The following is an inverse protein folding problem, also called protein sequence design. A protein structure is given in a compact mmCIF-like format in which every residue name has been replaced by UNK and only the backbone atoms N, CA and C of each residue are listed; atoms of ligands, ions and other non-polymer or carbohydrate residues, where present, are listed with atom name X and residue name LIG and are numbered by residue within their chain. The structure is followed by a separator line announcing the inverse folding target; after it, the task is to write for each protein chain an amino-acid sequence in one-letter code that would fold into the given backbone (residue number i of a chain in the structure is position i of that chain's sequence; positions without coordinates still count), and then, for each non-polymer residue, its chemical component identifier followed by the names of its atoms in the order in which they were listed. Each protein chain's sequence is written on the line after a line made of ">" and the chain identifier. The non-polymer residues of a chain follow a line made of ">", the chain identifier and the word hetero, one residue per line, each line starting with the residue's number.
data_IF_473740157792
#
_entry.id   IF_473740157792
#
_cell.length_a   1.000
_cell.length_b   1.000
_cell.length_c   1.000
_cell.angle_alpha   90.00
_cell.angle_beta   90.00
_cell.angle_gamma   90.00
#
_symmetry.space_group_name_H-M   'P 1'
#
loop_
_entity.id
_entity.type
_entity.pdbx_description
1 polymer ?
#
# COMPACT_ATOMS: atom_id res chain seq x y z
N UNK A 1 2.24 10.22 19.46
CA UNK A 1 3.16 9.88 19.86
C UNK A 1 3.05 7.77 19.78
N UNK A 2 1.45 7.53 20.39
CA UNK A 2 1.45 6.31 19.99
C UNK A 2 1.43 5.55 19.11
N UNK A 3 1.60 5.92 17.97
CA UNK A 3 1.42 5.03 16.52
C UNK A 3 3.26 4.98 17.01
N UNK A 4 3.78 6.08 16.66
CA UNK A 4 5.35 5.56 16.16
C UNK A 4 6.08 5.00 17.09
N UNK A 5 5.73 4.80 18.46
CA UNK A 5 5.94 3.52 19.59
C UNK A 5 5.84 2.27 18.84
N UNK A 6 4.61 1.70 18.08
CA UNK A 6 4.24 0.70 17.65
C UNK A 6 5.45 0.44 16.60
N UNK A 7 5.54 0.91 15.74
CA UNK A 7 6.26 1.38 14.27
C UNK A 7 7.93 0.95 14.55
N UNK A 8 8.60 1.55 15.58
CA UNK A 8 9.49 1.49 16.34
C UNK A 8 10.10 0.18 17.23
N UNK A 9 8.80 -0.39 17.61
CA UNK A 9 8.86 -1.90 18.03
C UNK A 9 9.09 -2.96 16.79
N UNK A 10 8.51 -2.86 15.67
CA UNK A 10 8.19 -3.79 14.80
C UNK A 10 9.55 -3.51 13.80
N UNK A 11 9.84 -1.93 13.80
CA UNK A 11 11.31 -1.95 13.32
C UNK A 11 12.31 -2.37 13.78
N UNK A 12 12.53 -2.32 15.17
CA UNK A 12 13.01 -2.95 16.15
C UNK A 12 13.17 -4.78 15.85
N UNK A 13 11.87 -5.45 15.88
CA UNK A 13 12.18 -6.50 16.13
C UNK A 13 12.51 -7.10 14.71
N UNK A 14 11.95 -6.50 13.53
CA UNK A 14 12.10 -7.01 11.78
C UNK A 14 13.79 -7.06 11.93
N UNK A 15 14.58 -5.63 12.67
CA UNK A 15 16.03 -5.29 12.40
C UNK A 15 16.88 -6.62 13.26
N UNK A 16 16.17 -7.13 14.00
CA UNK A 16 16.58 -8.51 14.93
C UNK A 16 16.56 -9.61 14.11
N UNK A 17 15.29 -9.98 13.56
CA UNK A 17 15.21 -10.72 12.92
C UNK A 17 16.03 -10.87 11.27
N UNK A 18 16.33 -10.18 10.65
CA UNK A 18 17.28 -9.31 10.15
C UNK A 18 18.66 -10.33 10.01
N UNK A 19 19.18 -9.75 11.26
CA UNK A 19 20.43 -10.00 11.89
C UNK A 19 20.84 -11.04 12.13
N UNK A 20 19.49 -11.40 12.35
CA UNK A 20 19.90 -13.39 12.58
C UNK A 20 19.53 -14.09 11.89
N UNK A 21 19.29 -13.30 10.03
CA UNK A 21 19.07 -13.94 9.58
C UNK A 21 18.04 -14.74 8.56
N UNK A 22 16.82 -14.48 9.77
CA UNK A 22 15.82 -14.77 9.64
C UNK A 22 14.78 -14.61 8.77
N UNK A 23 15.01 -13.12 8.40
CA UNK A 23 14.36 -12.61 6.78
C UNK A 23 15.84 -11.67 6.04
N UNK A 24 15.41 -11.89 4.65
CA UNK A 24 16.33 -11.30 4.01
C UNK A 24 15.63 -10.97 2.54
N UNK A 25 16.05 -9.33 3.40
CA UNK A 25 15.13 -8.39 2.86
C UNK A 25 15.88 -7.41 2.05
N UNK A 26 15.90 -7.06 0.65
CA UNK A 26 16.51 -6.49 -0.46
C UNK A 26 15.55 -5.48 -0.98
N UNK A 27 16.18 -3.72 -0.62
CA UNK A 27 15.07 -2.55 -0.50
C UNK A 27 15.68 -1.84 -1.91
N UNK A 28 15.09 -1.00 -2.34
CA UNK A 28 15.71 -0.07 -2.94
C UNK A 28 14.10 0.67 -3.71
N UNK A 29 14.89 2.29 -4.04
CA UNK A 29 14.05 3.00 -4.24
C UNK A 29 13.42 3.95 -3.21
N UNK A 30 13.60 3.75 -1.85
CA UNK A 30 13.79 4.60 -0.81
C UNK A 30 14.11 6.01 -1.20
N UNK A 31 14.52 6.61 -1.91
CA UNK A 31 14.82 7.79 -2.60
C UNK A 31 14.16 8.70 -3.37
N UNK A 32 13.14 7.55 -3.60
CA UNK A 32 11.78 8.10 -4.09
C UNK A 32 11.08 8.47 -3.58
N UNK A 33 10.80 8.19 -2.29
CA UNK A 33 10.09 8.45 -1.33
C UNK A 33 9.71 10.21 -1.40
N UNK A 34 8.57 10.27 -1.40
CA UNK A 34 8.24 12.28 -1.16
C UNK A 34 8.67 12.65 0.45
N UNK A 35 8.92 13.67 0.59
CA UNK A 35 9.78 14.25 1.92
C UNK A 35 9.01 14.39 2.90
N UNK A 36 9.59 13.68 4.44
CA UNK A 36 9.00 13.64 4.97
C UNK A 36 7.82 14.58 5.91
N UNK A 37 6.68 14.08 5.79
CA UNK A 37 5.41 15.30 6.38
C UNK A 37 4.43 15.88 4.45
N UNK A 38 4.95 14.96 3.43
CA UNK A 38 3.95 14.94 2.27
C UNK A 38 3.48 13.63 1.93
N UNK A 39 1.88 14.22 1.69
CA UNK A 39 1.03 13.67 1.96
C UNK A 39 1.13 12.74 0.46
N UNK A 40 1.10 10.68 0.17
CA UNK A 40 0.88 10.33 -0.89
C UNK A 40 0.26 8.98 -0.67
N UNK A 41 -0.24 8.37 -1.67
CA UNK A 41 -0.92 7.38 -1.69
C UNK A 41 0.34 6.08 -2.17
N UNK A 42 0.43 5.15 -1.11
CA UNK A 42 1.04 4.29 -1.38
C UNK A 42 0.73 2.95 -2.36
N UNK A 43 0.84 2.21 -3.50
CA UNK A 43 0.04 1.36 -3.80
C UNK A 43 0.91 0.34 -3.54
N UNK A 44 0.74 -1.10 -3.16
CA UNK A 44 1.61 -1.82 -3.34
C UNK A 44 0.26 -3.62 -3.43
N UNK A 45 1.43 -4.32 -4.22
CA UNK A 45 0.94 -5.62 -5.01
C UNK A 45 0.98 -6.67 -3.58
N UNK A 46 -0.84 -7.32 -3.21
CA UNK A 46 -0.51 -8.06 -2.39
C UNK A 46 -0.72 -9.35 -2.35
N UNK A 47 0.61 -9.89 -1.31
CA UNK A 47 0.33 -11.52 -1.61
C UNK A 47 -0.24 -12.47 -0.51
N UNK A 48 0.51 -12.03 0.59
CA UNK A 48 0.65 -12.60 1.93
C UNK A 48 -0.01 -11.34 3.43
N UNK A 49 -0.09 -11.98 4.03
CA UNK A 49 0.07 -11.10 5.63
C UNK A 49 0.80 -10.26 5.32
N UNK A 50 1.96 -11.28 5.80
CA UNK A 50 3.35 -10.64 6.00
C UNK A 50 3.74 -9.57 4.86
N UNK A 51 3.02 -9.15 3.96
CA UNK A 51 3.31 -7.73 2.69
C UNK A 51 3.61 -6.45 4.09
N UNK A 52 2.52 -6.64 4.71
CA UNK A 52 2.32 -5.26 6.11
C UNK A 52 3.80 -5.38 6.79
N UNK A 53 4.32 -6.57 7.28
CA UNK A 53 4.83 -6.63 7.91
C UNK A 53 6.46 -5.70 7.06
N UNK A 54 7.03 -6.69 6.30
CA UNK A 54 7.97 -6.25 5.15
C UNK A 54 7.71 -4.67 5.02
N UNK A 55 6.59 -3.99 4.65
CA UNK A 55 6.68 -2.69 4.36
C UNK A 55 6.72 -1.73 5.88
N UNK A 56 6.41 -2.32 6.69
CA UNK A 56 6.74 -1.69 8.57
C UNK A 56 8.21 -1.88 8.68
N UNK A 57 8.71 -3.15 8.44
CA UNK A 57 9.94 -2.77 8.33
C UNK A 57 11.32 -2.71 7.67
N UNK A 58 10.97 -1.82 6.33
CA UNK A 58 12.15 -1.52 5.63
C UNK A 58 11.11 0.19 5.16
N UNK A 59 10.51 0.40 5.48
CA UNK A 59 9.90 2.03 5.34
C UNK A 59 10.78 3.03 6.52
N UNK A 60 11.06 4.02 5.78
CA UNK A 60 11.86 4.80 6.76
C UNK A 60 10.74 5.52 7.82
N UNK A 61 10.74 5.54 9.40
CA UNK A 61 10.23 5.99 10.77
C UNK A 61 9.37 7.26 10.63
N UNK A 62 9.98 8.40 9.73
CA UNK A 62 9.69 9.50 9.41
C UNK A 62 8.25 9.34 8.11
N UNK A 63 8.26 7.88 8.09
CA UNK A 63 7.08 7.94 6.65
C UNK A 63 5.94 6.75 7.40
N UNK A 64 5.60 7.40 8.65
CA UNK A 64 4.61 6.33 8.73
C UNK A 64 3.14 6.64 8.13
N UNK A 65 2.34 4.88 7.72
CA UNK A 65 1.44 4.66 7.10
C UNK A 65 0.22 4.95 7.83
N UNK A 66 -0.83 5.16 7.35
CA UNK A 66 -2.31 4.74 7.57
C UNK A 66 -2.53 3.84 6.46
N UNK A 67 -3.66 2.80 6.91
CA UNK A 67 -3.81 1.49 6.27
C UNK A 67 -5.75 1.75 6.09
N UNK A 68 -6.20 0.77 5.30
CA UNK A 68 -7.47 0.06 5.29
C UNK A 68 -7.03 -1.31 5.87
N UNK A 69 -8.09 -1.60 7.20
CA UNK A 69 -8.38 -2.65 7.96
C UNK A 69 -9.59 -3.06 7.90
N UNK A 70 -10.03 -4.56 7.85
CA UNK A 70 -10.97 -5.26 7.45
C UNK A 70 -11.83 -4.93 8.69
N UNK A 71 -13.19 -3.65 8.91
CA UNK A 71 -13.70 -3.44 9.91
C UNK A 71 -13.62 -4.48 11.47
N UNK A 72 -14.06 -5.95 10.89
CA UNK A 72 -14.59 -7.01 11.85
C UNK A 72 -12.95 -7.11 12.94
N UNK A 73 -12.10 -6.45 12.61
CA UNK A 73 -11.08 -6.74 13.11
C UNK A 73 -10.36 -5.77 14.26
N UNK A 74 -11.80 -4.64 14.24
CA UNK A 74 -11.41 -3.62 15.69
C UNK A 74 -12.86 -4.37 16.71
N UNK A 75 -12.22 -5.50 17.11
CA UNK A 75 -12.41 -6.14 18.12
C UNK A 75 -12.11 -5.56 19.76
N UNK A 76 -13.16 -5.40 20.84
CA UNK A 76 -12.75 -4.78 22.09
C UNK A 76 -11.22 -5.51 22.34
N UNK A 77 -10.44 -6.59 22.27
CA UNK A 77 -9.14 -7.04 22.62
C UNK A 77 -8.26 -6.61 21.46
N UNK A 78 -8.60 -6.19 20.25
CA UNK A 78 -7.51 -6.34 19.48
C UNK A 78 -8.11 -4.94 18.50
N UNK A 79 -8.84 -3.88 19.04
CA UNK A 79 -8.82 -2.14 18.51
C UNK A 79 -8.22 -1.60 19.17
N UNK A 80 -7.39 -1.51 20.14
CA UNK A 80 -6.56 -0.61 20.70
C UNK A 80 -4.85 -0.79 19.47
N UNK A 81 -4.86 -2.24 19.17
CA UNK A 81 -3.42 -2.43 18.11
C UNK A 81 -3.57 -2.41 17.09
N UNK A 82 -4.50 -2.67 16.51
CA UNK A 82 -5.29 -1.91 14.70
C UNK A 82 -4.98 -0.49 15.11
N UNK A 83 -5.59 0.52 15.58
CA UNK A 83 -5.61 1.91 15.99
C UNK A 83 -4.16 2.66 16.28
N UNK A 84 -3.22 2.15 17.55
CA UNK A 84 -1.74 1.85 16.91
C UNK A 84 -1.22 1.96 15.94
N UNK A 85 -1.52 0.90 14.98
CA UNK A 85 -1.31 0.85 13.85
C UNK A 85 -1.20 1.82 12.54
N UNK A 86 -2.29 2.29 13.32
CA UNK A 86 -3.03 3.65 12.02
C UNK A 86 -4.36 3.17 11.46
N UNK A 87 -4.30 2.10 11.46
CA UNK A 87 -5.69 1.28 10.95
C UNK A 87 -6.95 2.32 10.85
N UNK A 88 -7.20 2.47 9.51
CA UNK A 88 -8.87 3.02 9.27
C UNK A 88 -9.75 1.91 8.92
N UNK A 89 -10.78 1.13 9.58
CA UNK A 89 -11.67 0.33 9.40
C UNK A 89 -12.20 0.51 7.99
N UNK A 90 -12.92 -0.55 7.42
CA UNK A 90 -13.54 -0.60 5.95
C UNK A 90 -14.23 -1.67 6.18
N UNK A 91 -15.51 -1.45 5.84
CA UNK A 91 -16.71 -2.50 5.45
C UNK A 91 -16.37 -3.34 3.55
N UNK A 92 -15.84 -4.22 3.47
CA UNK A 92 -15.47 -4.81 2.53
C UNK A 92 -16.74 -5.49 1.16
N UNK A 93 -16.82 -5.32 -0.29
CA UNK A 93 -17.75 -5.52 -0.40
C UNK A 93 -19.00 -4.72 -0.88
N UNK A 94 -19.24 -3.67 0.03
CA UNK A 94 -20.17 -2.38 0.06
C UNK A 94 -19.12 -1.50 -0.84
N UNK A 95 -19.80 -0.83 -1.41
CA UNK A 95 -19.12 0.86 -1.63
C UNK A 95 -19.23 1.60 -0.43
N UNK A 96 -18.00 1.31 0.71
CA UNK A 96 -17.67 2.20 1.69
C UNK A 96 -17.16 3.43 1.27
N UNK A 97 -18.21 4.30 0.97
CA UNK A 97 -17.81 5.96 0.91
C UNK A 97 -17.19 6.25 2.31
N UNK A 98 -17.77 5.52 3.13
CA UNK A 98 -17.06 6.76 4.48
C UNK A 98 -15.40 6.17 4.86
N UNK A 99 -15.15 4.93 4.39
CA UNK A 99 -13.72 4.50 4.30
C UNK A 99 -12.64 5.90 3.50
N UNK A 100 -13.31 5.39 2.34
CA UNK A 100 -12.69 6.67 1.27
C UNK A 100 -12.93 8.02 1.83
N UNK A 101 -13.85 9.23 2.39
CA UNK A 101 -13.80 9.80 2.89
C UNK A 101 -12.97 10.01 3.89
N UNK A 102 -12.58 9.17 4.96
CA UNK A 102 -11.57 9.05 5.97
C UNK A 102 -10.32 9.09 5.70
N UNK A 103 -10.26 8.19 4.45
CA UNK A 103 -8.70 8.15 3.68
C UNK A 103 -8.34 9.79 3.50
N UNK A 104 -9.37 10.34 2.21
CA UNK A 104 -8.97 11.53 1.80
C UNK A 104 -8.58 12.77 3.17
N UNK A 105 -9.88 12.43 4.25
CA UNK A 105 -9.19 13.45 5.18
C UNK A 105 -7.62 13.52 5.91
N UNK A 106 -7.42 12.32 6.29
CA UNK A 106 -6.09 11.72 6.34
C UNK A 106 -5.23 11.95 5.43
N UNK A 107 -5.41 12.04 4.54
CA UNK A 107 -4.42 12.90 3.70
C UNK A 107 -3.90 13.65 3.32
N UNK A 108 -5.23 14.98 3.26
CA UNK A 108 -5.36 16.05 3.31
C UNK A 108 -5.29 16.83 5.31
N UNK A 109 -4.70 15.57 5.90
CA UNK A 109 -3.73 16.04 7.15
C UNK A 109 -2.13 16.26 6.77
N UNK A 110 -1.59 15.63 5.82
CA UNK A 110 0.21 15.59 5.50
C UNK A 110 -0.15 14.12 5.80
N UNK A 111 -0.72 13.04 6.16
CA UNK A 111 -0.26 11.49 6.38
C UNK A 111 -0.49 11.12 5.05
N UNK A 112 0.14 9.44 5.00
CA UNK A 112 0.75 8.63 4.13
C UNK A 112 -0.38 7.94 4.43
N UNK A 113 -1.07 6.99 3.12
CA UNK A 113 -1.79 5.96 3.02
C UNK A 113 -1.12 4.77 2.19
N UNK A 114 -1.63 3.73 2.92
CA UNK A 114 -0.99 2.56 2.00
C UNK A 114 -2.51 1.90 1.58
N UNK A 115 -2.68 1.30 0.05
CA UNK A 115 -2.98 0.60 -0.24
C UNK A 115 -2.96 -0.64 -0.62
N UNK A 116 -3.26 -1.60 -1.15
CA UNK A 116 -3.14 -2.71 -1.99
C UNK A 116 -4.51 -2.78 -2.85
N UNK A 117 -4.56 -2.15 -3.67
CA UNK A 117 -5.74 -1.61 -5.06
C UNK A 117 -6.15 -3.01 -5.68
N UNK A 118 -5.56 -4.37 -5.32
CA UNK A 118 -6.18 -5.75 -5.49
C UNK A 118 -7.60 -5.94 -4.57
N UNK A 119 -7.61 -5.35 -3.34
CA UNK A 119 -8.69 -5.47 -2.09
C UNK A 119 -8.35 -6.95 -2.07
N UNK A 120 -7.58 -7.82 -2.36
CA UNK A 120 -7.21 -9.02 -1.82
C UNK A 120 -6.00 -9.87 -2.12
N UNK A 121 -5.70 -11.02 -1.03
CA UNK A 121 -4.02 -11.72 -1.85
C UNK A 121 -4.27 -12.42 -3.18
N UNK A 122 -3.28 -12.23 -3.30
CA UNK A 122 -3.16 -13.10 -4.70
C UNK A 122 -3.27 -14.82 -4.34
N UNK A 123 -1.58 -14.91 -4.03
CA UNK A 123 -1.24 -16.01 -2.84
C UNK A 123 -0.04 -16.30 -3.38
N UNK A 124 -0.09 -16.42 -4.97
CA UNK A 124 1.07 -16.95 -6.01
C UNK A 124 1.78 -15.77 -6.40
N UNK A 125 1.68 -14.40 -5.91
CA UNK A 125 2.28 -13.21 -6.42
C UNK A 125 2.02 -12.96 -7.95
N UNK A 126 1.17 -13.16 -8.47
CA UNK A 126 0.65 -12.52 -9.73
C UNK A 126 -0.18 -11.30 -9.51
N UNK A 127 0.03 -10.50 -9.90
CA UNK A 127 -1.05 -9.29 -10.05
C UNK A 127 -2.52 -9.83 -10.07
N UNK A 128 -3.63 -9.17 -9.77
CA UNK A 128 -4.81 -9.16 -9.80
C UNK A 128 -5.03 -7.86 -9.79
N UNK A 129 -6.72 -7.54 -10.74
CA UNK A 129 -7.05 -6.58 -11.25
C UNK A 129 -6.99 -5.23 -10.32
N UNK A 130 -7.13 -4.33 -10.84
CA UNK A 130 -6.45 -3.36 -9.93
C UNK A 130 -8.22 -2.67 -9.26
N UNK A 131 -8.62 -1.70 -8.22
CA UNK A 131 -9.59 -1.26 -8.00
C UNK A 131 -9.82 0.20 -7.79
N UNK A 132 -10.20 0.95 -8.15
CA UNK A 132 -10.55 2.11 -8.34
C UNK A 132 -10.45 3.04 -6.79
N UNK A 133 -10.38 2.37 -5.68
CA UNK A 133 -10.07 3.24 -4.16
C UNK A 133 -8.68 3.59 -4.42
N UNK A 134 -8.18 3.26 -4.27
CA UNK A 134 -7.11 3.97 -4.22
C UNK A 134 -6.11 5.12 -5.33
N UNK A 135 -7.08 4.79 -6.75
CA UNK A 135 -6.95 6.15 -7.29
C UNK A 135 -8.04 7.43 -6.96
N UNK A 136 -9.07 6.81 -6.88
CA UNK A 136 -10.30 7.82 -6.01
C UNK A 136 -9.72 8.69 -4.78
N UNK A 137 -9.02 8.08 -3.93
CA UNK A 137 -8.49 8.69 -2.75
C UNK A 137 -7.12 9.68 -3.36
N UNK A 138 -6.48 9.18 -3.81
CA UNK A 138 -5.18 9.89 -4.66
C UNK A 138 -6.14 11.34 -5.61
N UNK A 139 -6.79 11.44 -6.35
CA UNK A 139 -7.67 12.01 -6.88
C UNK A 139 -8.13 13.23 -5.94
N UNK A 140 -9.27 13.03 -5.07
CA UNK A 140 -9.78 13.80 -4.16
C UNK A 140 -9.23 14.39 -3.45
N UNK A 141 -7.79 13.67 -2.98
CA UNK A 141 -6.95 14.25 -2.48
C UNK A 141 -5.92 15.87 -2.50
N UNK A 142 -5.65 15.13 -4.07
CA UNK A 142 -4.84 16.16 -5.20
C UNK A 142 -3.04 15.84 -4.29
N UNK A 143 -2.83 14.29 -4.20
CA UNK A 143 -1.84 13.94 -3.90
C UNK A 143 -1.29 12.41 -4.87
N UNK A 144 0.02 12.72 -5.39
CA UNK A 144 0.64 11.74 -5.79
C UNK A 144 0.59 10.23 -5.24
N UNK A 145 0.70 9.71 -6.39
CA UNK A 145 0.97 8.06 -6.15
C UNK A 145 1.60 7.51 -6.04
N UNK A 146 2.65 6.63 -5.17
CA UNK A 146 3.70 6.48 -4.96
C UNK A 146 4.03 4.14 -4.90
N UNK A 147 3.86 3.80 -6.29
CA UNK A 147 4.03 2.58 -6.31
C UNK A 147 4.92 1.61 -5.70
N UNK A 148 4.82 0.35 -5.18
CA UNK A 148 5.87 -0.33 -4.53
C UNK A 148 5.30 -1.61 -4.56
N UNK A 149 6.50 -2.30 -5.57
CA UNK A 149 6.49 -3.62 -5.92
C UNK A 149 7.19 -4.57 -4.45
N UNK A 150 6.60 -5.40 -4.10
CA UNK A 150 7.03 -6.94 -3.24
C UNK A 150 7.07 -8.06 -4.01
N UNK A 151 8.23 -8.44 -4.29
CA UNK A 151 8.78 -10.20 -4.84
C UNK A 151 9.04 -11.20 -3.70
N UNK A 152 8.54 -12.55 -3.83
CA UNK A 152 9.32 -13.61 -2.89
C UNK A 152 8.55 -13.74 -1.90
N UNK A 153 7.50 -13.07 -1.23
CA UNK A 153 7.05 -13.34 -0.28
C UNK A 153 5.96 -14.52 -0.17
N UNK A 154 5.54 -15.19 -1.19
CA UNK A 154 4.72 -16.66 -1.30
C UNK A 154 5.61 -17.53 -1.30
N UNK A 155 7.07 -17.40 -1.21
CA UNK A 155 8.28 -18.62 -1.03
C UNK A 155 8.04 -18.59 0.68
N UNK A 156 7.83 -17.76 1.37
CA UNK A 156 7.64 -17.34 2.55
C UNK A 156 8.33 -16.71 3.62
N UNK A 157 8.20 -16.42 4.91
CA UNK A 157 9.15 -15.34 5.69
C UNK A 157 10.93 -15.50 5.27
N UNK A 158 11.23 -16.86 5.22
CA UNK A 158 13.05 -16.95 5.40
C UNK A 158 13.41 -16.84 3.65
N UNK A 159 12.74 -16.76 2.80
CA UNK A 159 13.04 -16.94 1.38
C UNK A 159 13.50 -14.82 0.72
N UNK A 160 14.03 -14.83 0.02
CA UNK A 160 14.79 -13.35 -0.26
C UNK A 160 13.68 -12.75 -1.34
N UNK A 161 13.03 -11.56 -0.08
CA UNK A 161 12.16 -10.71 -0.32
C UNK A 161 13.11 -9.79 -0.98
N UNK A 162 11.94 -9.19 -2.13
CA UNK A 162 12.35 -7.97 -2.46
C UNK A 162 11.32 -6.70 -2.44
N UNK A 163 11.76 -5.31 -2.33
CA UNK A 163 10.87 -4.51 -2.18
C UNK A 163 11.39 -3.13 -2.81
N UNK A 164 10.51 -2.54 -4.35
CA UNK A 164 11.08 -1.66 -4.65
C UNK A 164 9.59 -0.38 -4.48
N UNK A 165 10.46 0.50 -4.48
CA UNK A 165 9.91 2.12 -4.30
C UNK A 165 9.78 2.59 -5.47
N UNK A 166 8.85 2.61 -6.56
CA UNK A 166 9.03 3.74 -7.39
C UNK A 166 8.80 5.22 -7.23
N UNK A 167 9.04 5.44 -8.68
CA UNK A 167 8.56 7.17 -8.65
C UNK A 167 7.75 7.58 -8.46
N UNK A 168 7.55 8.74 -7.77
CA UNK A 168 5.73 9.31 -7.45
C UNK A 168 5.12 9.58 -9.02
N UNK A 169 4.35 9.39 -8.83
CA UNK A 169 3.19 9.67 -10.17
C UNK A 169 2.10 10.34 -9.70
N UNK A 170 1.39 11.40 -10.23
CA UNK A 170 0.48 12.21 -10.15
C UNK A 170 -0.81 12.15 -10.65
N UNK A 171 -1.67 11.29 -10.22
CA UNK A 171 -2.69 10.82 -11.63
C UNK A 171 -3.39 12.69 -11.87
N UNK A 172 -3.92 12.50 -12.52
CA UNK A 172 -4.33 13.58 -13.34
C UNK A 172 -5.96 12.93 -14.18
N UNK A 173 -7.45 13.10 -13.96
CA UNK A 173 -8.53 13.26 -14.28
C UNK A 173 -8.91 14.54 -14.82
N UNK A 174 -9.79 13.94 -16.36
CA UNK A 174 -10.19 14.68 -17.23
C UNK A 174 -11.50 15.53 -16.74
N UNK A 175 -12.13 14.31 -16.51
CA UNK A 175 -13.91 14.59 -16.10
C UNK A 175 -14.29 14.75 -14.85
N UNK A 176 -13.09 15.02 -13.86
CA UNK A 176 -13.30 15.65 -12.70
C UNK A 176 -12.79 14.59 -11.11
N UNK A 177 -13.18 15.25 -10.02
CA UNK A 177 -12.42 14.50 -9.29
C UNK A 177 -13.05 13.19 -8.28
N UNK A 178 -14.75 14.35 -8.32
CA UNK A 178 -15.86 13.40 -7.24
C UNK A 178 -16.77 13.01 -8.38
N UNK A 179 -16.78 12.91 -9.20
CA UNK A 179 -17.57 12.45 -10.05
C UNK A 179 -16.95 11.53 -11.72
N UNK A 180 -15.94 11.01 -11.41
CA UNK A 180 -15.23 10.55 -12.29
C UNK A 180 -15.42 9.35 -13.32
N UNK A 181 -15.56 9.52 -15.15
CA UNK A 181 -16.34 8.78 -15.91
C UNK A 181 -15.76 7.17 -15.52
N UNK A 182 -16.55 6.30 -14.97
CA UNK A 182 -15.94 4.98 -14.92
C UNK A 182 -15.29 3.89 -16.17
N UNK A 183 -15.19 4.50 -17.10
CA UNK A 183 -14.06 4.03 -17.99
C UNK A 183 -12.74 5.19 -17.93
N UNK A 184 -12.55 6.17 -17.56
CA UNK A 184 -11.60 6.92 -17.39
C UNK A 184 -10.95 6.24 -15.98
N UNK A 185 -12.01 5.97 -14.86
CA UNK A 185 -11.16 5.62 -13.40
C UNK A 185 -10.25 4.02 -13.99
N UNK A 186 -11.10 3.48 -14.67
CA UNK A 186 -10.54 1.66 -15.11
C UNK A 186 -9.34 2.19 -15.86
N UNK A 187 -9.31 3.04 -16.61
CA UNK A 187 -7.84 3.63 -17.49
C UNK A 187 -6.83 4.06 -16.55
N UNK A 188 -7.05 5.21 -15.71
CA UNK A 188 -6.00 5.59 -14.75
C UNK A 188 -5.75 4.10 -13.22
N UNK A 189 -6.59 3.17 -13.33
CA UNK A 189 -6.41 2.28 -12.35
C UNK A 189 -5.47 1.37 -13.36
N UNK A 190 -5.56 0.94 -14.44
CA UNK A 190 -4.44 -0.17 -15.10
C UNK A 190 -3.67 0.44 -15.19
N UNK A 191 -3.63 2.02 -15.58
CA UNK A 191 -2.44 2.65 -15.54
C UNK A 191 -1.56 2.68 -14.26
N UNK A 192 -2.10 2.97 -12.87
CA UNK A 192 -1.83 3.03 -11.99
C UNK A 192 -0.45 1.09 -11.51
N UNK A 193 -1.77 0.26 -12.03
CA UNK A 193 -1.30 -0.92 -12.02
C UNK A 193 0.09 -1.71 -12.98
N UNK A 194 0.08 -0.53 -13.84
CA UNK A 194 0.90 -0.92 -14.96
C UNK A 194 2.23 -0.10 -14.45
N UNK A 195 1.96 0.68 -13.64
CA UNK A 195 3.54 1.17 -12.84
C UNK A 195 4.13 0.40 -11.60
N UNK A 196 3.69 -0.53 -10.72
CA UNK A 196 3.75 -1.69 -9.79
C UNK A 196 4.14 -2.53 -11.34
N UNK A 197 3.63 -3.19 -11.94
CA UNK A 197 3.96 -4.01 -12.67
C UNK A 197 5.12 -4.55 -13.68
N UNK A 198 5.70 -3.14 -13.98
CA UNK A 198 6.74 -2.83 -14.35
C UNK A 198 8.10 -2.67 -13.98
N UNK A 199 7.97 -2.50 -12.39
CA UNK A 199 9.06 -2.81 -11.15
C UNK A 199 9.05 -4.91 -10.76
N UNK A 200 8.05 -5.35 -11.37
CA UNK A 200 8.18 -6.87 -11.18
C UNK A 200 8.70 -7.78 -12.04
N UNK A 201 9.08 -8.83 -12.18
CA UNK A 201 9.55 -9.66 -13.21
C UNK A 201 7.97 -10.19 -13.94
N UNK A 202 8.12 -10.55 -15.49
CA UNK A 202 6.70 -10.80 -16.17
C UNK A 202 6.01 -11.96 -15.11
N UNK A 203 6.86 -13.29 -14.64
CA UNK A 203 6.00 -14.00 -13.86
C UNK A 203 5.06 -13.64 -13.18
N UNK A 204 5.28 -11.97 -12.60
CA UNK A 204 4.13 -11.87 -11.41
C UNK A 204 3.35 -10.97 -11.83
N UNK A 205 3.23 -10.50 -13.38
CA UNK A 205 1.94 -9.38 -14.11
C UNK A 205 0.83 -9.85 -14.24
N UNK A 206 0.83 -10.96 -14.06
CA UNK A 206 -0.39 -12.01 -14.01
C UNK A 206 -1.86 -11.03 -14.90
N UNK A 207 -2.62 -10.78 -14.36
CA UNK A 207 -3.92 -9.88 -14.86
C UNK A 207 -3.59 -9.21 -16.26
N UNK A 208 -1.93 -7.87 -15.51
CA UNK A 208 -1.84 -7.39 -16.45
C UNK A 208 -0.49 -7.69 -17.62
N UNK A 209 -0.35 -9.36 -17.52
CA UNK A 209 0.84 -9.66 -18.77
C UNK A 209 0.76 -8.96 -20.37
N UNK A 210 1.34 -8.39 -20.96
CA UNK A 210 1.44 -7.45 -22.12
C UNK A 210 1.04 -6.58 -22.39
N UNK A 211 0.76 -6.00 -21.11
CA UNK A 211 0.21 -4.66 -20.89
C UNK A 211 1.40 -3.58 -20.12
N UNK A 212 2.92 -4.27 -20.28
CA UNK A 212 3.93 -3.80 -19.63
C UNK A 212 4.94 -4.32 -20.63
#
# INVERSE_FOLDING_TARGET
>A
MFAYRHFVVIRWLCDRLRAWGIFHWSVSGLENLPAAGTPFVMVVNHIKWHDMLTIAGTIPLTHIPHWLAKAELFMPLTSWWFRGMQAIPVKRGQHDTGAIDAAVATLRQGNIMIVFPEGHRSGNGQLQKGRGGAMRMALRAGVPIVPVAIQGVEKGLRSPIAIAYGKPWQPVSHSGVDDIDPTEMTALTDDMMCHIAAMLPATYHGYYAGHV
#
